data_IF_523746105633
#
_entry.id   IF_523746105633
#
_cell.length_a   1.000
_cell.length_b   1.000
_cell.length_c   1.000
_cell.angle_alpha   90.00
_cell.angle_beta   90.00
_cell.angle_gamma   90.00
#
_symmetry.space_group_name_H-M   'P 1'
#
loop_
_entity.id
_entity.type
_entity.pdbx_description
1 polymer ?
#
# COMPACT_ATOMS: atom_id res chain seq x y z
N UNK A 1 -18.06 -28.92 -65.67
CA UNK A 1 -17.70 -27.72 -65.98
C UNK A 1 -18.84 -26.97 -65.26
N UNK A 2 -17.59 -25.76 -64.26
CA UNK A 2 -18.31 -24.41 -64.11
C UNK A 2 -19.61 -24.59 -63.72
N UNK A 3 -19.51 -23.64 -62.20
CA UNK A 3 -20.10 -22.79 -61.06
C UNK A 3 -21.87 -22.80 -61.43
N UNK A 4 -22.53 -22.31 -60.76
CA UNK A 4 -22.70 -21.16 -60.13
C UNK A 4 -23.89 -21.47 -59.43
N UNK A 5 -23.63 -20.56 -57.88
CA UNK A 5 -24.96 -19.50 -56.83
C UNK A 5 -26.51 -20.10 -56.96
N UNK A 6 -26.73 -20.63 -55.48
CA UNK A 6 -27.99 -20.20 -54.93
C UNK A 6 -27.58 -19.16 -53.37
N UNK A 7 -28.24 -18.56 -53.59
CA UNK A 7 -28.58 -17.37 -52.11
C UNK A 7 -29.61 -18.63 -51.21
N UNK A 8 -29.14 -18.67 -49.61
CA UNK A 8 -30.85 -18.87 -49.17
C UNK A 8 -30.86 -19.11 -47.87
N UNK A 9 -30.95 -17.84 -46.79
CA UNK A 9 -30.95 -17.95 -45.48
C UNK A 9 -31.85 -19.67 -45.09
N UNK A 10 -31.98 -19.74 -43.79
CA UNK A 10 -31.59 -19.97 -41.97
C UNK A 10 -31.71 -20.99 -42.08
N UNK A 11 -31.37 -21.06 -40.25
CA UNK A 11 -31.63 -21.68 -39.11
C UNK A 11 -31.01 -23.10 -39.01
N UNK A 12 -29.52 -23.51 -38.28
CA UNK A 12 -29.44 -24.30 -37.56
C UNK A 12 -28.83 -24.66 -36.69
N UNK A 13 -28.87 -24.33 -35.80
CA UNK A 13 -27.86 -24.57 -34.23
C UNK A 13 -26.58 -23.96 -33.74
N UNK A 14 -26.98 -22.72 -33.33
CA UNK A 14 -25.12 -22.41 -32.97
C UNK A 14 -25.58 -22.54 -31.04
N UNK A 15 -26.20 -23.75 -30.60
CA UNK A 15 -25.99 -24.24 -28.90
C UNK A 15 -24.67 -25.35 -28.96
N UNK A 16 -23.85 -25.45 -28.83
CA UNK A 16 -22.87 -25.68 -28.35
C UNK A 16 -21.29 -24.99 -28.72
N UNK A 17 -20.63 -24.23 -27.59
CA UNK A 17 -19.37 -24.16 -27.67
C UNK A 17 -19.08 -22.52 -27.09
N UNK A 18 -19.96 -21.81 -26.87
CA UNK A 18 -19.84 -20.84 -25.92
C UNK A 18 -20.51 -20.82 -24.19
N UNK A 19 -19.79 -21.56 -23.55
CA UNK A 19 -19.47 -21.67 -22.53
C UNK A 19 -18.27 -22.20 -21.42
N UNK A 20 -16.90 -22.23 -22.27
CA UNK A 20 -15.77 -23.06 -21.49
C UNK A 20 -14.50 -21.86 -21.38
N UNK A 21 -14.76 -20.65 -21.97
CA UNK A 21 -13.94 -19.57 -21.68
C UNK A 21 -13.80 -18.72 -21.28
N UNK A 22 -14.60 -18.54 -19.72
CA UNK A 22 -14.21 -17.76 -18.96
C UNK A 22 -13.80 -17.83 -17.64
N UNK A 23 -12.97 -18.78 -17.68
CA UNK A 23 -12.11 -18.97 -15.93
C UNK A 23 -10.72 -19.27 -16.42
N UNK A 24 -9.72 -18.40 -16.08
CA UNK A 24 -8.30 -18.50 -16.17
C UNK A 24 -7.91 -17.39 -17.03
N UNK A 25 -7.62 -16.16 -16.41
CA UNK A 25 -6.73 -15.17 -16.35
C UNK A 25 -7.09 -13.87 -14.77
N UNK A 26 -6.87 -14.85 -13.38
CA UNK A 26 -5.90 -14.12 -12.54
C UNK A 26 -4.88 -14.94 -12.01
N UNK A 27 -3.99 -14.72 -12.62
CA UNK A 27 -2.66 -15.56 -11.85
C UNK A 27 -1.45 -14.47 -12.60
N UNK A 28 -1.17 -13.74 -12.24
CA UNK A 28 0.18 -13.41 -11.99
C UNK A 28 -0.01 -11.37 -12.25
N UNK A 29 0.22 -10.88 -10.77
CA UNK A 29 0.20 -9.54 -10.55
C UNK A 29 1.88 -9.58 -10.53
N UNK A 30 1.63 -9.29 -11.93
CA UNK A 30 3.86 -8.71 -12.56
C UNK A 30 3.21 -7.49 -13.39
N UNK A 31 2.75 -6.45 -12.79
CA UNK A 31 2.92 -4.99 -13.71
C UNK A 31 4.18 -4.75 -13.53
N UNK A 32 5.30 -5.06 -14.51
CA UNK A 32 6.02 -4.49 -15.00
C UNK A 32 6.29 -3.73 -15.36
N UNK A 33 6.30 -2.29 -14.90
CA UNK A 33 6.42 -1.02 -15.09
C UNK A 33 7.03 -0.48 -16.50
N UNK A 34 7.44 -1.35 -17.45
CA UNK A 34 8.19 -0.94 -18.72
C UNK A 34 7.47 -0.40 -19.91
N UNK A 35 6.58 0.40 -19.60
CA UNK A 35 6.24 1.47 -19.73
C UNK A 35 6.53 3.00 -20.26
N UNK A 36 7.46 3.21 -19.24
CA UNK A 36 7.65 4.36 -18.56
C UNK A 36 8.82 4.98 -19.28
N UNK A 37 9.38 4.27 -19.98
CA UNK A 37 10.99 4.86 -20.59
C UNK A 37 10.07 5.65 -21.93
N UNK A 38 9.46 6.33 -22.58
CA UNK A 38 8.99 6.99 -23.75
C UNK A 38 8.48 8.21 -22.91
N UNK A 39 7.94 8.88 -21.62
CA UNK A 39 7.54 9.06 -21.09
C UNK A 39 8.52 10.77 -20.85
N UNK A 40 10.09 10.48 -21.28
CA UNK A 40 10.83 11.01 -20.40
C UNK A 40 11.06 12.71 -21.04
N UNK A 41 10.38 13.10 -22.25
CA UNK A 41 10.69 13.99 -23.27
C UNK A 41 9.59 14.62 -23.93
N UNK A 42 8.87 14.23 -23.48
CA UNK A 42 7.51 15.10 -23.51
C UNK A 42 6.42 15.68 -22.75
N UNK A 43 6.51 14.90 -20.87
CA UNK A 43 6.19 15.52 -19.65
C UNK A 43 7.05 16.95 -19.35
N UNK A 44 8.37 17.00 -19.35
CA UNK A 44 8.70 18.66 -19.25
C UNK A 44 8.47 19.63 -20.34
N UNK A 45 7.95 19.12 -21.85
CA UNK A 45 7.16 20.23 -22.57
C UNK A 45 6.03 20.34 -22.42
N UNK A 46 4.75 19.57 -22.24
CA UNK A 46 3.77 19.90 -22.07
C UNK A 46 3.08 21.00 -21.05
N UNK A 47 4.02 20.91 -19.58
CA UNK A 47 3.48 21.94 -18.01
C UNK A 47 4.43 23.37 -19.23
N UNK A 48 5.27 23.35 -19.89
CA UNK A 48 6.08 24.31 -19.80
C UNK A 48 5.37 25.00 -21.30
N UNK A 49 4.19 24.33 -22.05
CA UNK A 49 3.71 25.25 -23.27
C UNK A 49 2.33 26.10 -23.11
N UNK A 50 2.22 26.31 -21.74
CA UNK A 50 1.00 27.29 -21.60
C UNK A 50 1.09 28.14 -20.43
N UNK A 51 2.48 28.76 -20.08
CA UNK A 51 2.71 29.47 -18.74
C UNK A 51 3.60 30.89 -19.48
N UNK A 52 3.12 32.20 -19.04
CA UNK A 52 3.77 32.91 -19.27
C UNK A 52 5.00 33.09 -18.19
N UNK A 53 6.07 33.56 -18.15
CA UNK A 53 7.16 33.47 -16.86
C UNK A 53 6.62 34.87 -15.81
N UNK A 54 6.12 34.87 -14.71
CA UNK A 54 5.63 35.57 -13.97
C UNK A 54 6.90 36.15 -12.33
N UNK A 55 7.12 36.53 -13.07
CA UNK A 55 8.17 37.60 -11.61
C UNK A 55 8.57 36.56 -10.53
N UNK A 56 9.47 37.15 -9.85
CA UNK A 56 9.89 36.43 -8.53
C UNK A 56 9.32 36.40 -6.89
N UNK A 57 9.15 34.66 -7.54
CA UNK A 57 8.20 33.53 -6.74
C UNK A 57 8.70 33.74 -5.35
N UNK A 58 7.65 34.08 -4.30
CA UNK A 58 7.42 34.39 -2.87
C UNK A 58 7.11 32.79 -2.41
N UNK A 59 7.85 31.90 -2.72
CA UNK A 59 8.03 30.61 -2.29
C UNK A 59 6.98 29.92 -0.88
N UNK A 60 6.28 29.37 -1.01
CA UNK A 60 5.13 29.32 0.01
C UNK A 60 6.09 28.78 1.50
N UNK A 61 6.39 29.58 2.71
CA UNK A 61 6.63 28.63 3.64
C UNK A 61 5.99 28.29 4.72
N UNK A 62 5.52 27.13 5.44
CA UNK A 62 4.63 26.57 6.12
C UNK A 62 5.43 27.33 7.47
N UNK A 63 4.11 27.46 8.06
CA UNK A 63 4.06 27.64 9.96
C UNK A 63 4.29 26.32 10.98
N UNK A 64 5.09 26.09 11.35
CA UNK A 64 5.54 25.15 12.42
C UNK A 64 4.79 25.09 13.62
N UNK A 65 4.40 26.03 13.80
CA UNK A 65 3.34 26.37 14.99
C UNK A 65 1.56 25.92 14.73
N UNK A 66 1.62 25.86 13.65
CA UNK A 66 0.06 24.96 12.76
C UNK A 66 0.18 23.69 12.64
N UNK A 67 2.04 22.88 12.59
CA UNK A 67 1.76 21.35 12.92
C UNK A 67 0.82 20.75 13.86
N UNK A 68 0.09 19.61 13.34
CA UNK A 68 -0.17 18.55 14.00
C UNK A 68 0.24 17.25 14.04
N UNK A 69 0.89 16.51 15.28
CA UNK A 69 1.23 15.27 14.85
C UNK A 69 -0.14 14.44 15.47
N UNK A 70 0.31 13.51 15.04
CA UNK A 70 -0.31 12.15 15.95
C UNK A 70 -0.83 11.71 17.04
N UNK A 71 -1.27 11.69 18.35
CA UNK A 71 -1.68 10.98 19.26
C UNK A 71 -1.36 9.60 19.39
N UNK A 72 -0.72 8.58 20.02
CA UNK A 72 -0.15 7.26 20.06
C UNK A 72 -1.19 6.72 21.12
N UNK A 73 -2.21 6.41 20.36
CA UNK A 73 -3.30 5.22 21.51
C UNK A 73 -2.59 4.66 22.60
N UNK A 74 -3.21 4.48 23.86
CA UNK A 74 -2.41 3.05 24.54
C UNK A 74 -3.08 2.04 24.42
N UNK A 75 -4.05 1.75 23.36
CA UNK A 75 -5.03 0.48 23.39
C UNK A 75 -4.53 -0.21 22.46
N UNK A 76 -4.76 -1.54 22.08
CA UNK A 76 -4.63 -2.68 20.65
C UNK A 76 -5.80 -2.40 19.81
N UNK A 77 -5.16 -1.58 18.94
CA UNK A 77 -5.99 -1.79 17.79
C UNK A 77 -6.37 -3.04 17.12
N UNK A 78 -5.46 -3.86 17.37
CA UNK A 78 -5.83 -5.12 16.80
C UNK A 78 -7.02 -5.95 18.06
N UNK A 79 -7.85 -6.54 17.26
CA UNK A 79 -8.70 -7.65 17.99
C UNK A 79 -8.69 -8.75 17.39
N UNK A 80 -7.50 -9.69 18.20
CA UNK A 80 -7.51 -11.03 18.21
C UNK A 80 -8.16 -11.75 18.78
N UNK A 81 -9.65 -12.84 17.89
CA UNK A 81 -10.28 -13.22 18.58
C UNK A 81 -9.61 -14.58 19.19
N UNK A 82 -10.13 -14.91 20.59
CA UNK A 82 -10.10 -15.70 21.76
C UNK A 82 -9.38 -16.97 20.98
N UNK A 83 -8.75 -17.88 20.52
CA UNK A 83 -8.44 -19.05 20.24
C UNK A 83 -9.37 -19.74 20.74
N UNK A 84 -10.42 -20.54 19.57
CA UNK A 84 -11.65 -21.64 20.22
C UNK A 84 -10.63 -22.61 21.12
N UNK A 85 -11.54 -23.10 22.29
CA UNK A 85 -11.56 -23.77 23.34
C UNK A 85 -12.47 -25.48 23.45
N UNK A 86 -13.22 -25.84 22.99
CA UNK A 86 -13.54 -26.93 22.70
C UNK A 86 -13.28 -27.91 21.66
N UNK A 87 -12.13 -28.63 21.62
CA UNK A 87 -11.37 -29.22 20.65
C UNK A 87 -12.07 -30.89 21.09
N UNK A 88 -11.67 -31.12 19.20
CA UNK A 88 -12.11 -32.91 19.62
C UNK A 88 -10.98 -33.28 18.09
N UNK A 89 -11.07 -35.09 18.86
CA UNK A 89 -10.03 -35.33 17.86
C UNK A 89 -10.45 -35.63 16.42
N UNK A 90 -11.39 -35.32 16.03
CA UNK A 90 -12.52 -35.80 14.54
C UNK A 90 -11.65 -35.08 13.61
N UNK A 91 -11.18 -34.73 12.56
CA UNK A 91 -10.34 -33.82 11.80
C UNK A 91 -11.42 -33.82 10.47
N UNK A 92 -12.16 -32.58 10.59
CA UNK A 92 -13.05 -32.11 9.32
C UNK A 92 -11.85 -31.66 8.56
N UNK A 93 -12.64 -31.60 7.07
CA UNK A 93 -11.91 -31.03 6.01
C UNK A 93 -12.49 -29.70 5.85
N UNK A 94 -11.39 -28.69 5.45
CA UNK A 94 -11.28 -27.60 5.08
C UNK A 94 -10.64 -27.13 3.62
N UNK A 95 -10.99 -26.34 3.45
CA UNK A 95 -10.57 -25.52 1.86
C UNK A 95 -10.63 -24.58 1.97
N UNK A 96 -9.18 -23.67 1.57
CA UNK A 96 -8.71 -22.52 1.99
C UNK A 96 -8.28 -21.94 0.39
N UNK A 97 -8.28 -20.55 0.21
CA UNK A 97 -7.41 -20.26 -0.91
C UNK A 97 -6.90 -19.09 -0.20
N UNK A 98 -5.59 -18.35 -0.91
CA UNK A 98 -4.86 -17.32 -0.77
C UNK A 98 -4.54 -16.25 -1.69
N UNK A 99 -4.58 -15.06 -1.05
CA UNK A 99 -4.62 -13.86 -2.00
C UNK A 99 -3.38 -13.13 -1.40
N UNK A 100 -2.49 -12.73 -1.81
CA UNK A 100 -1.00 -12.15 -1.43
C UNK A 100 -0.56 -10.53 -2.48
N UNK A 101 -0.19 -9.87 -2.08
CA UNK A 101 0.16 -8.65 -2.18
C UNK A 101 1.80 -8.49 -1.45
N UNK A 102 3.12 -8.47 -3.04
CA UNK A 102 4.33 -8.31 -2.08
C UNK A 102 4.79 -6.98 -2.42
N UNK A 103 5.97 -6.30 -1.20
CA UNK A 103 7.03 -5.27 -1.56
C UNK A 103 7.82 -5.95 -2.69
N UNK A 104 8.61 -5.13 -3.79
CA UNK A 104 9.73 -5.46 -4.37
C UNK A 104 10.56 -6.32 -3.36
N UNK A 105 11.52 -7.38 -3.67
CA UNK A 105 12.36 -7.89 -3.39
C UNK A 105 13.60 -7.89 -3.81
N UNK A 106 14.89 -7.34 -3.08
CA UNK A 106 16.24 -7.13 -2.89
C UNK A 106 16.93 -8.19 -2.26
N UNK A 107 18.11 -8.39 -2.79
CA UNK A 107 18.75 -9.63 -2.50
C UNK A 107 19.17 -9.08 -0.98
N UNK A 108 19.29 -9.83 0.06
CA UNK A 108 19.91 -10.02 1.17
C UNK A 108 18.87 -8.73 2.33
N UNK A 109 18.03 -7.92 1.68
CA UNK A 109 17.69 -6.99 2.17
C UNK A 109 15.67 -7.61 2.90
N UNK A 110 15.68 -6.73 3.51
CA UNK A 110 13.68 -7.34 4.19
C UNK A 110 12.71 -7.09 3.34
N UNK A 111 12.03 -7.83 3.24
CA UNK A 111 10.92 -8.07 2.03
C UNK A 111 9.82 -8.54 2.48
N UNK A 112 8.58 -7.47 2.42
CA UNK A 112 7.03 -7.35 2.91
C UNK A 112 6.09 -8.49 2.25
N UNK A 113 5.11 -9.14 3.07
CA UNK A 113 4.03 -10.04 2.51
C UNK A 113 3.20 -9.52 2.83
N UNK A 114 2.02 -9.28 2.53
CA UNK A 114 0.70 -8.81 3.02
C UNK A 114 -0.17 -10.18 2.55
N UNK A 115 -0.80 -10.83 3.29
CA UNK A 115 -1.74 -11.83 3.47
C UNK A 115 -2.86 -12.02 3.59
N UNK A 116 -3.51 -12.14 2.79
CA UNK A 116 -5.31 -12.79 2.85
C UNK A 116 -5.63 -13.85 2.79
N UNK A 117 -6.31 -14.29 3.47
CA UNK A 117 -7.05 -16.37 3.59
C UNK A 117 -8.88 -16.01 3.39
N UNK A 118 -8.94 -16.74 2.09
CA UNK A 118 -10.24 -17.34 2.26
C UNK A 118 -10.60 -18.13 2.51
N UNK A 119 -12.15 -18.60 3.27
CA UNK A 119 -12.43 -19.75 3.47
C UNK A 119 -13.13 -20.19 2.17
N UNK A 120 -13.16 -20.68 1.69
CA UNK A 120 -13.83 -22.16 0.84
C UNK A 120 -15.19 -23.19 0.99
N UNK A 121 -14.24 -23.13 2.46
CA UNK A 121 -15.10 -24.35 2.69
C UNK A 121 -16.43 -24.33 3.33
N UNK A 122 -16.89 -25.25 4.61
CA UNK A 122 -18.35 -25.39 4.59
C UNK A 122 -18.47 -25.14 5.97
N UNK A 123 -17.66 -24.97 7.02
CA UNK A 123 -17.12 -24.73 8.34
C UNK A 123 -16.48 -23.45 8.40
N UNK A 124 -16.51 -23.06 9.59
CA UNK A 124 -15.67 -21.61 10.11
C UNK A 124 -14.44 -22.01 10.40
N UNK A 125 -13.39 -21.25 10.31
CA UNK A 125 -11.92 -21.57 9.98
C UNK A 125 -11.33 -20.22 11.27
N UNK A 126 -10.13 -21.17 12.43
CA UNK A 126 -9.82 -20.16 13.36
C UNK A 126 -8.39 -20.16 12.74
N UNK A 127 -7.63 -19.10 12.65
CA UNK A 127 -6.47 -18.83 12.16
C UNK A 127 -5.42 -18.13 13.33
N UNK A 128 -4.82 -18.76 13.92
CA UNK A 128 -3.86 -18.31 15.20
C UNK A 128 -2.92 -17.67 14.26
N UNK A 129 -2.04 -18.13 14.00
CA UNK A 129 -1.00 -17.47 13.30
C UNK A 129 -0.74 -17.76 11.80
N UNK A 130 0.01 -16.49 10.81
CA UNK A 130 0.57 -16.65 9.56
C UNK A 130 1.30 -16.23 9.54
N UNK A 131 2.61 -17.05 8.70
CA UNK A 131 3.52 -16.89 8.36
C UNK A 131 4.35 -17.13 6.98
N UNK A 132 5.49 -16.78 6.53
CA UNK A 132 6.23 -17.42 5.32
C UNK A 132 7.35 -17.65 5.74
N UNK A 133 7.93 -19.21 5.00
CA UNK A 133 8.76 -19.88 5.08
C UNK A 133 9.31 -19.30 3.59
N UNK A 134 10.70 -19.66 3.68
CA UNK A 134 11.62 -18.72 2.21
C UNK A 134 12.33 -20.33 2.07
N UNK A 135 12.66 -20.42 0.89
CA UNK A 135 13.49 -21.68 0.24
C UNK A 135 12.77 -22.77 0.38
N UNK A 136 11.78 -22.80 1.41
CA UNK A 136 11.51 -24.39 1.51
C UNK A 136 12.02 -24.57 2.69
N UNK A 137 12.92 -23.58 3.48
CA UNK A 137 13.47 -24.01 5.05
C UNK A 137 12.26 -24.29 6.19
N UNK A 138 11.83 -25.46 6.44
CA UNK A 138 10.87 -25.72 7.94
C UNK A 138 11.54 -24.98 9.10
N UNK A 139 12.83 -24.79 8.78
CA UNK A 139 14.17 -23.97 9.90
C UNK A 139 14.11 -22.64 10.13
N UNK A 140 12.96 -22.37 8.85
CA UNK A 140 12.99 -20.33 8.97
C UNK A 140 11.71 -20.21 8.27
N UNK A 141 10.35 -20.04 9.25
CA UNK A 141 9.54 -19.48 9.34
C UNK A 141 9.26 -18.33 9.72
N UNK A 142 9.18 -17.20 9.38
CA UNK A 142 8.78 -15.75 9.44
C UNK A 142 7.02 -16.28 10.01
N UNK A 143 6.63 -15.60 11.60
CA UNK A 143 5.30 -15.89 11.69
C UNK A 143 4.63 -14.75 12.73
N UNK A 144 3.79 -14.74 12.72
CA UNK A 144 2.99 -13.41 13.37
C UNK A 144 1.77 -14.06 13.78
N UNK A 145 1.22 -13.53 15.04
CA UNK A 145 -0.01 -13.88 15.49
C UNK A 145 -1.74 -12.94 14.81
N UNK A 146 -2.07 -13.66 14.78
CA UNK A 146 -3.34 -12.68 14.01
C UNK A 146 -4.92 -12.89 14.93
N UNK A 147 -4.93 -14.39 15.29
CA UNK A 147 -6.48 -14.71 15.58
C UNK A 147 -7.63 -14.64 15.28
N UNK A 148 -7.40 -14.67 13.75
CA UNK A 148 -8.28 -14.41 12.60
C UNK A 148 -9.58 -15.65 12.89
N UNK A 149 -11.17 -15.40 12.96
CA UNK A 149 -11.89 -16.13 12.59
C UNK A 149 -12.72 -15.93 11.08
N UNK A 150 -12.76 -16.68 10.55
CA UNK A 150 -13.14 -16.62 9.25
C UNK A 150 -14.06 -17.28 8.89
N UNK A 151 -15.32 -17.14 8.96
CA UNK A 151 -16.52 -17.81 8.40
C UNK A 151 -16.53 -18.45 6.69
N UNK A 152 -17.38 -19.63 6.90
CA UNK A 152 -17.70 -19.61 5.51
C UNK A 152 -17.65 -19.30 4.54
N UNK A 153 -17.06 -18.94 2.92
CA UNK A 153 -17.13 -17.39 2.41
C UNK A 153 -16.57 -16.23 2.40
N UNK A 154 -16.03 -15.98 3.32
CA UNK A 154 -15.50 -14.79 3.65
C UNK A 154 -13.91 -15.13 3.72
N UNK A 155 -13.33 -13.55 3.59
CA UNK A 155 -12.04 -13.44 3.52
C UNK A 155 -11.17 -12.74 4.30
N UNK A 156 -10.42 -12.61 5.08
CA UNK A 156 -9.65 -11.90 6.24
C UNK A 156 -8.37 -11.82 5.95
N UNK A 157 -7.78 -10.16 5.92
CA UNK A 157 -6.72 -10.00 5.98
C UNK A 157 -5.84 -10.37 7.15
N UNK A 158 -4.61 -11.31 7.16
CA UNK A 158 -4.11 -11.85 8.02
C UNK A 158 -3.28 -10.84 8.75
N UNK A 159 -2.77 -9.73 7.48
CA UNK A 159 -1.82 -8.56 8.20
C UNK A 159 -0.46 -8.40 7.20
N UNK A 160 0.31 -7.52 7.67
CA UNK A 160 1.52 -7.88 6.85
C UNK A 160 2.71 -8.51 7.49
N UNK A 161 3.75 -9.10 6.95
CA UNK A 161 5.10 -9.94 7.73
C UNK A 161 6.19 -9.65 6.58
N UNK A 162 7.12 -9.32 7.32
CA UNK A 162 8.82 -9.37 7.31
C UNK A 162 9.01 -10.09 6.98
N UNK A 163 9.96 -10.90 5.92
CA UNK A 163 11.17 -11.85 5.66
C UNK A 163 12.10 -11.50 5.37
N UNK A 164 13.24 -11.69 6.13
CA UNK A 164 14.75 -11.96 5.05
C UNK A 164 14.81 -12.41 4.10
N UNK A 165 14.49 -11.70 2.74
CA UNK A 165 15.10 -12.54 1.78
C UNK A 165 16.79 -12.58 1.28
N UNK A 166 16.72 -14.12 0.72
CA UNK A 166 18.11 -14.39 0.79
C UNK A 166 19.08 -13.59 -0.57
N UNK A 167 20.49 -13.44 -0.31
CA UNK A 167 21.01 -12.91 -1.38
C UNK A 167 21.34 -13.38 -2.80
N UNK A 168 20.92 -15.07 -2.95
CA UNK A 168 20.69 -15.43 -4.74
C UNK A 168 19.76 -14.58 -4.98
N UNK A 169 19.75 -15.12 -6.46
CA UNK A 169 18.71 -14.12 -7.21
C UNK A 169 17.82 -14.79 -7.61
N UNK A 170 17.27 -15.67 -6.99
CA UNK A 170 15.80 -16.03 -6.77
C UNK A 170 15.56 -16.53 -5.16
N UNK A 171 14.28 -16.45 -5.08
CA UNK A 171 13.96 -17.14 -3.70
C UNK A 171 12.43 -17.95 -4.26
N UNK A 172 11.69 -18.96 -3.46
CA UNK A 172 11.18 -19.47 -2.74
C UNK A 172 10.46 -19.05 -1.58
N UNK A 173 8.63 -18.60 -1.52
CA UNK A 173 7.87 -18.80 -0.32
C UNK A 173 6.97 -19.53 -0.55
N UNK A 174 6.66 -20.08 0.57
CA UNK A 174 5.23 -20.54 0.87
C UNK A 174 4.69 -19.95 1.96
N UNK A 175 3.29 -19.37 1.77
CA UNK A 175 2.83 -18.83 2.98
C UNK A 175 2.21 -20.42 4.19
N UNK A 176 2.42 -20.30 5.48
CA UNK A 176 2.46 -21.29 6.62
C UNK A 176 1.07 -20.42 7.25
N UNK A 177 0.32 -21.25 7.58
CA UNK A 177 -0.88 -20.93 8.75
C UNK A 177 -0.63 -22.11 9.82
N UNK A 178 -1.17 -21.45 10.92
CA UNK A 178 -1.35 -22.50 12.20
C UNK A 178 -2.95 -22.17 12.39
N UNK A 179 -3.45 -23.05 12.22
CA UNK A 179 -4.83 -23.05 12.49
C UNK A 179 -5.86 -24.48 12.84
N UNK A 180 -6.87 -23.94 12.89
CA UNK A 180 -8.10 -24.89 13.51
C UNK A 180 -9.30 -25.05 12.32
N UNK A 181 -9.76 -25.95 12.68
CA UNK A 181 -10.81 -26.39 11.35
C UNK A 181 -12.25 -26.63 12.33
N UNK A 182 -13.33 -25.76 12.16
CA UNK A 182 -14.45 -26.42 13.40
C UNK A 182 -15.65 -27.65 12.12
N UNK A 183 -15.31 -28.30 13.12
CA UNK A 183 -16.91 -29.53 12.89
C UNK A 183 -18.05 -29.14 13.13
N UNK A 184 -19.34 -29.46 12.31
CA UNK A 184 -20.79 -29.13 11.80
C UNK A 184 -21.40 -29.01 13.75
N UNK A 185 -20.77 -29.47 14.69
CA UNK A 185 -20.92 -29.53 15.89
C UNK A 185 -20.10 -28.31 17.03
N UNK A 186 -19.93 -27.17 16.27
CA UNK A 186 -18.91 -26.79 16.72
C UNK A 186 -17.19 -26.45 17.62
N UNK A 187 -16.89 -28.12 17.26
CA UNK A 187 -15.93 -28.19 18.02
C UNK A 187 -14.56 -27.93 16.77
N UNK A 188 -13.90 -27.70 18.12
CA UNK A 188 -12.36 -27.40 16.86
C UNK A 188 -11.21 -28.53 16.77
N UNK A 189 -11.15 -29.11 15.45
CA UNK A 189 -9.35 -29.64 15.41
C UNK A 189 -8.35 -28.94 14.99
N UNK A 190 -7.38 -29.19 15.68
CA UNK A 190 -5.81 -28.22 15.42
C UNK A 190 -4.87 -29.06 14.29
N UNK A 191 -4.73 -28.62 13.01
CA UNK A 191 -3.63 -28.96 12.37
C UNK A 191 -2.31 -28.80 12.56
N UNK A 192 -0.93 -29.52 12.28
CA UNK A 192 -0.03 -29.12 11.72
C UNK A 192 0.27 -27.85 11.05
N UNK A 193 0.92 -27.44 10.88
CA UNK A 193 1.68 -26.53 9.95
C UNK A 193 1.37 -26.85 8.45
N UNK A 194 0.02 -25.83 7.91
CA UNK A 194 -0.16 -25.81 6.66
C UNK A 194 0.30 -25.24 5.60
N UNK A 195 1.00 -25.42 4.97
CA UNK A 195 2.21 -24.86 3.79
C UNK A 195 1.02 -24.81 2.25
N UNK A 196 0.58 -23.65 2.39
CA UNK A 196 0.12 -23.49 1.06
C UNK A 196 1.03 -23.40 -0.08
N UNK A 197 0.76 -23.73 -1.42
CA UNK A 197 1.30 -23.30 -2.38
C UNK A 197 2.55 -22.64 -2.71
N UNK A 198 3.58 -22.58 -3.15
CA UNK A 198 4.54 -22.07 -2.84
C UNK A 198 4.53 -21.10 -4.35
N UNK A 199 5.27 -19.96 -4.39
CA UNK A 199 5.66 -18.76 -5.50
C UNK A 199 7.14 -18.48 -5.57
N UNK A 200 7.92 -18.42 -6.33
CA UNK A 200 9.37 -18.25 -6.85
C UNK A 200 9.39 -16.46 -7.39
N UNK A 201 10.21 -15.70 -6.87
CA UNK A 201 10.76 -14.60 -7.50
C UNK A 201 11.71 -14.45 -7.76
N UNK A 202 12.22 -13.36 -9.23
CA UNK A 202 13.56 -13.37 -9.46
C UNK A 202 13.93 -11.91 -8.26
N UNK A 203 14.71 -12.16 -7.50
CA UNK A 203 15.43 -10.80 -6.66
C UNK A 203 16.23 -9.89 -7.25
N UNK A 204 15.88 -9.12 -6.91
CA UNK A 204 16.36 -7.44 -7.63
C UNK A 204 17.53 -7.13 -6.87
N UNK A 205 19.24 -6.70 -7.44
CA UNK A 205 19.89 -6.21 -7.22
C UNK A 205 19.70 -5.18 -5.63
N UNK A 206 20.35 -4.79 -5.05
CA UNK A 206 19.92 -3.81 -3.42
C UNK A 206 20.66 -2.78 -4.92
N UNK A 207 20.03 -1.82 -4.63
CA UNK A 207 20.56 -0.14 -5.28
C UNK A 207 21.01 0.42 -4.23
N UNK A 208 22.75 1.30 -5.17
CA UNK A 208 22.91 2.06 -4.07
C UNK A 208 22.72 3.30 -3.54
N UNK A 209 23.00 3.93 -2.92
CA UNK A 209 22.12 5.07 -2.26
C UNK A 209 22.34 6.48 -3.23
N UNK A 210 21.30 7.27 -3.52
CA UNK A 210 21.09 8.50 -4.01
C UNK A 210 20.50 9.02 -3.54
N UNK A 211 21.13 10.45 -3.55
CA UNK A 211 20.64 11.67 -3.01
C UNK A 211 20.39 12.92 -3.78
N UNK A 212 18.66 12.73 -4.26
CA UNK A 212 18.27 13.60 -4.80
C UNK A 212 18.50 14.77 -4.75
N UNK A 213 18.15 16.46 -5.49
CA UNK A 213 18.04 17.60 -5.28
C UNK A 213 16.20 18.16 -4.48
N UNK A 214 16.03 18.45 -3.44
CA UNK A 214 14.47 18.81 -2.73
C UNK A 214 14.28 20.06 -3.62
N UNK A 215 13.39 20.08 -3.93
CA UNK A 215 12.76 21.76 -4.21
C UNK A 215 11.27 21.63 -3.58
N UNK A 216 11.66 23.18 -3.04
CA UNK A 216 9.93 23.19 -1.83
C UNK A 216 9.23 24.29 -2.85
N UNK A 217 7.78 24.02 -2.65
CA UNK A 217 6.62 24.40 -3.04
C UNK A 217 6.89 25.42 -4.73
N UNK A 218 7.30 24.56 -5.03
CA UNK A 218 7.32 25.51 -6.74
C UNK A 218 5.86 25.52 -6.83
N UNK A 219 5.60 27.22 -7.26
CA UNK A 219 4.61 27.92 -7.32
C UNK A 219 3.39 27.00 -8.09
N UNK A 220 3.60 26.64 -9.76
CA UNK A 220 2.17 26.14 -10.43
C UNK A 220 2.01 24.80 -9.28
N UNK A 221 3.00 23.72 -9.00
CA UNK A 221 2.83 22.62 -8.40
C UNK A 221 1.92 22.74 -7.25
N UNK A 222 2.39 23.78 -6.70
CA UNK A 222 1.88 24.14 -4.98
C UNK A 222 0.26 24.96 -4.91
N UNK A 223 0.19 25.60 -5.73
CA UNK A 223 -0.99 26.30 -6.58
C UNK A 223 -1.91 25.15 -7.12
N UNK A 224 -1.57 24.11 -7.61
CA UNK A 224 -2.57 22.88 -8.52
C UNK A 224 -3.14 21.98 -6.72
N UNK A 225 -2.03 21.36 -6.09
CA UNK A 225 -2.23 20.62 -5.45
C UNK A 225 -3.21 21.16 -3.86
N UNK A 226 -2.90 22.50 -3.51
CA UNK A 226 -3.61 22.96 -2.78
C UNK A 226 -4.58 23.36 -3.06
N UNK A 227 -5.36 23.49 -3.99
CA UNK A 227 -6.79 23.60 -5.26
C UNK A 227 -7.06 22.06 -5.23
N UNK A 228 -6.85 21.18 -5.26
CA UNK A 228 -7.15 19.67 -5.57
C UNK A 228 -7.29 18.70 -4.01
N UNK A 229 -7.08 19.51 -3.38
CA UNK A 229 -6.40 18.99 -1.59
C UNK A 229 -8.04 19.37 -0.91
N UNK A 230 -8.91 18.76 -0.64
CA UNK A 230 -9.90 19.59 -0.03
C UNK A 230 -10.55 18.93 1.17
N UNK A 231 -10.08 19.11 2.39
CA UNK A 231 -10.20 19.06 3.40
C UNK A 231 -11.51 19.12 3.86
N UNK A 232 -12.22 20.25 3.94
CA UNK A 232 -13.27 20.82 4.36
C UNK A 232 -14.60 20.15 3.23
N UNK A 233 -14.16 19.85 1.96
CA UNK A 233 -15.68 19.25 1.24
C UNK A 233 -16.55 18.43 1.96
N UNK A 234 -17.65 18.18 1.73
CA UNK A 234 -18.54 17.30 2.61
C UNK A 234 -18.38 15.76 2.55
N UNK A 235 -18.18 15.62 1.15
CA UNK A 235 -18.33 13.50 0.94
C UNK A 235 -16.68 13.76 1.73
N UNK A 236 -15.62 13.88 1.67
CA UNK A 236 -14.13 14.11 2.13
C UNK A 236 -14.25 14.39 3.38
N UNK A 237 -14.38 15.60 3.93
CA UNK A 237 -14.93 14.97 5.63
C UNK A 237 -15.38 13.87 5.91
N UNK A 238 -17.02 13.39 5.32
CA UNK A 238 -17.71 13.01 5.82
C UNK A 238 -17.02 11.35 5.88
N UNK A 239 -16.27 11.17 4.81
CA UNK A 239 -15.69 9.67 4.29
C UNK A 239 -14.96 9.76 5.87
N UNK A 240 -14.00 10.43 5.72
CA UNK A 240 -12.65 10.55 6.76
C UNK A 240 -13.04 10.48 8.19
N UNK A 241 -14.17 11.04 9.03
CA UNK A 241 -14.71 11.05 9.68
C UNK A 241 -15.41 9.01 10.14
N UNK A 242 -15.81 9.15 9.08
CA UNK A 242 -16.48 7.38 8.70
C UNK A 242 -15.38 6.49 9.27
N UNK A 243 -14.46 6.39 8.65
CA UNK A 243 -13.28 5.42 9.06
C UNK A 243 -12.57 5.75 10.19
N UNK A 244 -12.52 7.37 10.53
CA UNK A 244 -11.52 7.72 11.74
C UNK A 244 -12.12 7.75 13.56
N UNK A 245 -13.65 7.46 12.84
CA UNK A 245 -14.67 6.85 14.64
C UNK A 245 -14.29 5.62 14.52
N UNK A 246 -13.69 4.65 13.82
CA UNK A 246 -13.68 2.94 14.14
C UNK A 246 -12.20 3.34 15.31
N UNK A 247 -11.20 4.59 15.37
CA UNK A 247 -10.14 4.50 16.84
C UNK A 247 -11.03 6.00 17.37
N UNK A 248 -11.38 6.14 18.09
CA UNK A 248 -11.87 7.02 19.08
C UNK A 248 -10.98 8.08 20.15
N UNK A 249 -11.07 9.46 19.79
CA UNK A 249 -10.08 10.37 20.45
C UNK A 249 -10.48 11.35 19.32
N UNK A 250 -9.13 12.05 20.12
CA UNK A 250 -8.26 13.22 18.66
C UNK A 250 -7.41 12.55 17.65
N UNK A 251 -7.43 13.64 17.05
CA UNK A 251 -6.11 12.89 15.48
C UNK A 251 -5.00 12.02 16.48
N UNK A 252 -4.93 10.74 15.87
CA UNK A 252 -4.14 9.67 16.13
C UNK A 252 -3.60 8.50 15.13
N UNK A 253 -2.46 7.81 15.44
CA UNK A 253 -2.18 7.04 14.61
C UNK A 253 -2.98 5.74 13.98
N UNK A 254 -3.92 5.46 14.72
CA UNK A 254 -4.40 4.42 14.12
C UNK A 254 -5.50 5.13 13.17
N UNK A 255 -6.28 6.44 13.54
CA UNK A 255 -6.44 6.93 12.48
C UNK A 255 -6.09 7.27 10.92
N UNK A 256 -4.40 7.59 10.79
CA UNK A 256 -4.05 7.50 10.11
C UNK A 256 -3.37 6.13 9.29
N UNK A 257 -3.41 5.47 10.09
CA UNK A 257 -3.36 4.05 9.49
C UNK A 257 -4.60 3.61 8.45
N UNK A 258 -5.83 3.46 9.29
CA UNK A 258 -7.10 2.98 8.89
C UNK A 258 -7.19 4.00 7.08
N UNK A 259 -7.18 5.30 7.51
CA UNK A 259 -7.62 6.35 6.51
C UNK A 259 -6.25 5.49 5.29
N UNK A 260 -5.05 5.35 5.28
CA UNK A 260 -4.62 4.90 4.37
C UNK A 260 -4.91 3.68 4.16
N UNK A 261 -5.50 2.71 4.88
CA UNK A 261 -5.52 0.96 3.77
C UNK A 261 -7.36 1.16 3.57
N UNK A 262 -8.05 2.71 4.12
CA UNK A 262 -9.28 2.59 2.92
C UNK A 262 -9.03 3.10 2.07
N UNK A 263 -7.94 4.19 1.54
CA UNK A 263 -7.43 4.45 0.09
C UNK A 263 -7.16 3.23 -0.31
N UNK A 264 -5.87 2.51 -0.14
CA UNK A 264 -5.60 1.20 -0.48
C UNK A 264 -6.39 0.70 -1.30
N UNK A 265 -7.64 0.27 -0.59
CA UNK A 265 -8.37 -0.93 -0.31
C UNK A 265 -9.98 -0.91 -1.02
N UNK A 266 -9.80 0.78 -1.48
CA UNK A 266 -11.16 1.07 -1.90
C UNK A 266 -10.95 1.69 -3.04
N UNK A 267 -9.72 2.35 -3.29
CA UNK A 267 -9.34 3.38 -4.60
C UNK A 267 -8.62 2.18 -5.74
N UNK A 268 -8.91 2.24 -7.08
CA UNK A 268 -8.21 1.59 -7.69
C UNK A 268 -7.39 2.42 -8.42
N UNK A 269 -6.16 1.78 -9.03
CA UNK A 269 -5.13 2.58 -9.39
C UNK A 269 -5.82 2.34 -11.47
N UNK A 270 -5.78 3.32 -12.02
CA UNK A 270 -6.33 3.67 -13.05
C UNK A 270 -5.52 4.48 -13.47
N UNK A 271 -4.46 4.24 -14.72
CA UNK A 271 -3.67 5.00 -15.62
C UNK A 271 -4.51 6.19 -16.21
N UNK A 272 -4.16 7.74 -16.80
CA UNK A 272 -4.61 8.78 -17.51
C UNK A 272 -4.92 8.36 -18.74
N UNK A 273 -6.08 9.22 -19.64
CA UNK A 273 -5.98 8.79 -20.77
C UNK A 273 -4.64 9.36 -21.48
N UNK A 274 -4.44 8.29 -22.59
CA UNK A 274 -2.70 8.57 -23.44
C UNK A 274 -2.84 10.02 -23.59
N UNK A 275 -1.67 11.01 -23.68
CA UNK A 275 -1.12 12.19 -23.51
C UNK A 275 -1.42 12.82 -22.64
N UNK A 276 -2.09 13.02 -21.73
CA UNK A 276 -2.57 13.47 -20.38
C UNK A 276 -2.50 12.99 -19.45
N UNK A 277 -1.98 13.98 -18.37
CA UNK A 277 -1.77 13.81 -16.90
C UNK A 277 -2.40 14.88 -16.18
N UNK A 278 -3.79 13.91 -15.79
CA UNK A 278 -4.61 14.70 -15.20
C UNK A 278 -5.26 14.75 -13.47
N UNK A 279 -4.88 15.54 -13.41
CA UNK A 279 -5.08 15.51 -11.70
C UNK A 279 -6.55 15.87 -10.87
N UNK A 280 -6.99 15.12 -10.83
CA UNK A 280 -8.53 14.90 -9.89
C UNK A 280 -8.32 15.65 -8.28
N UNK A 281 -9.44 16.54 -8.37
CA UNK A 281 -10.11 16.69 -7.35
C UNK A 281 -9.89 15.84 -6.23
N UNK A 282 -9.88 15.83 -4.77
CA UNK A 282 -10.25 14.58 -3.99
C UNK A 282 -11.64 14.07 -3.77
N UNK A 283 -12.48 14.68 -3.77
CA UNK A 283 -13.92 14.92 -3.94
C UNK A 283 -14.32 13.87 -5.25
N UNK A 284 -13.87 13.81 -6.37
CA UNK A 284 -13.85 12.85 -7.54
C UNK A 284 -12.86 11.65 -7.29
N UNK A 285 -12.12 11.78 -6.95
CA UNK A 285 -11.77 10.41 -7.03
C UNK A 285 -12.13 9.74 -5.85
N UNK A 286 -12.29 10.10 -4.98
CA UNK A 286 -13.41 9.19 -3.99
C UNK A 286 -14.58 8.71 -4.75
N UNK A 287 -15.52 10.02 -5.49
CA UNK A 287 -16.59 9.90 -5.65
C UNK A 287 -16.74 8.27 -6.97
N UNK A 288 -15.94 8.47 -7.91
CA UNK A 288 -14.70 7.40 -8.82
C UNK A 288 -14.96 6.02 -8.02
N UNK A 289 -13.87 6.11 -7.11
CA UNK A 289 -13.11 4.84 -6.80
C UNK A 289 -12.35 4.76 -6.88
N UNK A 290 -11.37 5.48 -8.14
CA UNK A 290 -10.00 5.44 -8.69
C UNK A 290 -9.50 6.50 -8.94
N UNK A 291 -8.10 6.23 -9.30
CA UNK A 291 -7.11 7.51 -9.37
C UNK A 291 -5.47 6.86 -9.95
N UNK A 292 -5.01 7.44 -10.17
CA UNK A 292 -3.26 6.88 -10.43
C UNK A 292 -2.53 7.44 -9.04
N UNK A 293 -1.57 7.74 -9.36
CA UNK A 293 -0.56 8.11 -7.96
C UNK A 293 -0.91 9.43 -7.12
N UNK A 294 -0.91 10.67 -8.14
CA UNK A 294 -1.13 11.46 -7.50
C UNK A 294 -2.80 12.19 -7.14
N UNK A 295 -2.93 11.25 -7.83
CA UNK A 295 -5.01 11.19 -7.25
C UNK A 295 -5.29 10.72 -5.96
N UNK A 296 -4.53 9.89 -5.66
CA UNK A 296 -4.69 8.91 -4.65
C UNK A 296 -3.52 10.08 -3.23
N UNK A 297 -2.76 10.20 -4.06
CA UNK A 297 -1.73 11.03 -2.98
C UNK A 297 -2.60 12.31 -2.39
N UNK A 298 -3.39 12.84 -3.30
CA UNK A 298 -4.06 14.39 -3.06
C UNK A 298 -5.31 13.71 -2.40
N UNK A 299 -6.20 12.79 -2.17
CA UNK A 299 -7.35 12.55 -1.81
C UNK A 299 -6.67 12.05 -0.50
N UNK A 300 -5.85 11.41 -0.19
CA UNK A 300 -4.72 10.36 1.26
C UNK A 300 -4.78 12.25 1.81
N UNK A 301 -4.44 12.76 1.14
CA UNK A 301 -3.84 14.13 1.92
C UNK A 301 -5.29 15.00 2.38
N UNK A 302 -6.35 15.06 1.68
CA UNK A 302 -7.52 15.59 2.02
C UNK A 302 -8.28 15.22 3.12
N UNK A 303 -8.26 13.75 2.83
CA UNK A 303 -8.83 12.75 3.91
C UNK A 303 -8.25 13.12 5.47
N UNK A 304 -6.64 12.68 5.72
CA UNK A 304 -5.63 12.95 6.73
C UNK A 304 -6.24 14.63 7.09
N UNK A 305 -5.80 15.69 6.27
CA UNK A 305 -6.38 17.05 6.59
C UNK A 305 -7.53 17.41 7.15
N UNK A 306 -8.56 16.73 7.04
CA UNK A 306 -10.04 16.63 7.67
C UNK A 306 -10.60 15.53 9.03
N UNK A 307 -9.35 15.10 9.35
CA UNK A 307 -9.18 14.63 10.68
C UNK A 307 -8.43 15.53 11.41
N UNK A 308 -7.38 16.62 11.10
CA UNK A 308 -6.54 17.26 11.99
C UNK A 308 -5.23 16.87 11.88
N UNK A 309 -4.47 16.18 10.76
CA UNK A 309 -3.29 15.71 10.10
C UNK A 309 -2.63 16.79 9.69
N UNK A 310 -1.35 16.93 9.64
CA UNK A 310 -0.96 18.01 8.85
C UNK A 310 -0.08 17.64 7.67
N UNK A 311 -0.05 17.58 6.17
CA UNK A 311 0.59 16.55 4.72
C UNK A 311 1.19 17.18 4.22
N UNK A 312 2.07 16.41 3.22
CA UNK A 312 2.96 17.46 1.93
C UNK A 312 2.45 15.75 1.19
N UNK A 313 2.69 16.85 0.31
CA UNK A 313 2.75 15.73 -1.37
C UNK A 313 3.91 15.83 -1.85
N UNK A 314 5.08 14.47 -1.96
CA UNK A 314 5.94 14.00 -2.89
C UNK A 314 5.84 13.99 -4.35
N UNK A 315 6.48 14.59 -5.25
CA UNK A 315 6.40 14.52 -6.44
C UNK A 315 8.20 14.01 -6.96
N UNK A 316 8.42 12.96 -6.99
CA UNK A 316 9.45 12.25 -7.94
C UNK A 316 9.14 12.82 -9.47
N UNK A 317 10.29 12.21 -10.56
CA UNK A 317 10.32 12.56 -11.57
C UNK A 317 9.56 11.24 -12.32
N UNK A 318 8.86 10.62 -11.58
CA UNK A 318 7.77 9.29 -12.14
C UNK A 318 6.62 9.06 -11.21
N UNK A 319 6.68 9.96 -10.11
CA UNK A 319 5.09 8.97 -8.82
C UNK A 319 5.22 10.03 -7.98
N UNK A 320 3.97 10.03 -7.57
CA UNK A 320 3.53 11.16 -6.31
C UNK A 320 3.24 10.15 -5.05
N UNK A 321 3.72 10.74 -3.72
CA UNK A 321 2.60 10.08 -2.86
C UNK A 321 2.41 11.06 -1.72
N UNK A 322 1.95 10.78 -0.62
CA UNK A 322 1.42 11.41 0.51
C UNK A 322 2.30 11.48 1.59
N UNK A 323 3.05 12.59 2.70
CA UNK A 323 3.13 12.19 3.64
C UNK A 323 2.01 13.13 4.88
N UNK A 324 2.48 12.45 6.03
CA UNK A 324 1.91 13.54 7.64
C UNK A 324 2.99 13.06 7.99
N UNK A 325 3.44 14.74 9.04
CA UNK A 325 3.72 15.24 9.78
C UNK A 325 3.63 14.04 11.38
N UNK A 326 4.79 13.70 11.79
CA UNK A 326 5.01 13.06 12.49
C UNK A 326 5.81 13.53 13.93
N UNK A 327 6.20 14.76 14.17
CA UNK A 327 6.30 15.15 15.29
C UNK A 327 8.36 15.83 14.95
N UNK A 328 8.70 16.56 15.80
CA UNK A 328 10.31 16.55 15.54
C UNK A 328 10.84 16.40 16.56
N UNK A 329 12.07 15.52 16.07
CA UNK A 329 13.00 14.70 16.90
C UNK A 329 12.78 13.43 17.30
N UNK A 330 13.59 12.66 17.84
CA UNK A 330 13.57 10.88 18.07
C UNK A 330 11.90 10.52 18.63
N UNK A 331 12.27 11.29 19.85
CA UNK A 331 11.06 10.46 20.46
C UNK A 331 9.86 10.91 20.32
N UNK A 332 9.60 12.19 19.37
CA UNK A 332 8.18 11.83 18.38
C UNK A 332 8.12 10.87 17.78
N UNK A 333 9.20 10.87 16.60
CA UNK A 333 9.08 9.92 15.42
C UNK A 333 9.52 8.19 16.14
N UNK A 334 9.95 7.85 17.16
CA UNK A 334 9.97 6.82 18.41
C UNK A 334 8.31 6.60 18.24
N UNK A 335 7.90 7.11 18.58
CA UNK A 335 6.38 6.99 19.77
C UNK A 335 5.52 6.96 18.38
N UNK A 336 5.68 7.35 17.34
CA UNK A 336 4.78 7.22 15.96
C UNK A 336 5.51 5.77 15.01
N UNK A 337 6.50 5.57 15.46
CA UNK A 337 6.64 4.28 14.81
C UNK A 337 5.89 3.12 15.56
N UNK A 338 6.91 3.35 16.83
CA UNK A 338 5.45 2.39 17.62
C UNK A 338 3.87 2.20 17.67
N UNK A 339 3.50 3.60 17.23
CA UNK A 339 1.68 3.65 16.98
C UNK A 339 1.35 2.49 15.58
N UNK A 340 2.32 2.92 14.22
CA UNK A 340 2.53 2.58 13.31
C UNK A 340 2.61 1.12 13.76
N UNK A 341 3.88 0.47 14.59
CA UNK A 341 3.96 -0.99 15.07
C UNK A 341 2.53 -1.66 15.26
N UNK A 342 2.41 -1.28 16.22
CA UNK A 342 0.62 -1.36 17.12
C UNK A 342 -0.39 -1.89 16.43
N UNK A 343 -0.04 -0.64 15.04
CA UNK A 343 -1.39 -1.08 14.37
C UNK A 343 -1.02 -2.38 13.30
N UNK A 344 -0.27 -2.32 12.38
CA UNK A 344 0.28 -3.70 11.33
C UNK A 344 1.30 -4.69 11.80
N UNK A 345 1.78 -4.50 12.71
CA UNK A 345 2.88 -5.68 13.46
C UNK A 345 4.05 -5.31 13.45
N UNK A 346 5.01 -5.88 13.69
CA UNK A 346 6.87 -5.77 13.71
C UNK A 346 7.10 -5.19 12.10
N UNK A 347 6.63 -4.57 11.68
CA UNK A 347 7.04 -3.78 10.20
C UNK A 347 7.54 -2.92 9.95
N UNK A 348 8.70 -2.76 8.86
CA UNK A 348 9.78 -0.71 9.21
C UNK A 348 8.80 -0.02 9.03
N UNK A 349 9.26 1.22 9.99
CA UNK A 349 8.48 2.96 9.03
C UNK A 349 9.23 3.49 8.43
N UNK A 350 9.44 3.98 7.72
CA UNK A 350 10.18 4.74 6.58
C UNK A 350 9.38 6.75 6.91
N UNK A 351 10.22 6.96 6.86
CA UNK A 351 9.70 8.84 6.88
C UNK A 351 11.21 9.59 6.33
N UNK A 352 10.32 10.91 6.20
CA UNK A 352 11.50 11.50 5.34
C UNK A 352 12.13 12.74 6.64
N UNK A 353 13.29 13.31 6.56
CA UNK A 353 12.90 14.04 7.86
C UNK A 353 13.86 15.59 7.27
N UNK A 354 13.47 16.57 7.69
CA UNK A 354 13.88 18.27 6.87
C UNK A 354 14.17 19.28 8.33
N UNK A 355 14.11 20.46 8.23
CA UNK A 355 13.94 21.41 8.93
C UNK A 355 13.37 21.37 10.01
N UNK A 356 11.52 20.96 9.59
CA UNK A 356 10.44 20.76 10.58
C UNK A 356 10.21 19.70 11.16
N UNK A 357 10.51 18.69 10.67
CA UNK A 357 10.60 17.27 11.57
C UNK A 357 10.51 16.10 11.35
N UNK A 358 10.07 15.54 11.19
CA UNK A 358 10.13 13.68 10.60
C UNK A 358 8.71 13.76 9.45
N UNK A 359 8.43 12.99 8.83
CA UNK A 359 7.29 12.94 7.68
C UNK A 359 6.80 11.34 7.19
N UNK A 360 6.08 10.75 7.65
CA UNK A 360 5.71 9.30 7.42
C UNK A 360 4.95 9.50 5.91
N UNK A 361 6.12 8.62 5.64
CA UNK A 361 5.33 8.22 4.09
C UNK A 361 4.31 7.26 4.39
N UNK A 362 3.44 7.94 2.81
CA UNK A 362 2.20 7.19 2.63
C UNK A 362 1.63 7.14 1.23
N UNK A 363 2.00 6.04 0.88
CA UNK A 363 2.15 6.01 -0.86
C UNK A 363 0.76 4.45 -0.53
N UNK A 364 -0.49 4.36 -0.81
CA UNK A 364 -1.33 3.47 -0.90
C UNK A 364 -1.27 2.61 -2.34
N UNK A 365 -0.60 2.86 -3.23
CA UNK A 365 -0.23 2.81 -5.01
C UNK A 365 0.68 1.47 -5.02
N UNK A 366 1.90 1.86 -4.49
CA UNK A 366 3.17 0.83 -3.71
C UNK A 366 3.04 0.33 -2.35
N UNK A 367 2.87 0.76 -1.51
CA UNK A 367 3.22 0.39 -0.33
C UNK A 367 2.11 -0.74 0.15
N UNK A 368 2.72 -1.12 1.15
CA UNK A 368 1.37 -2.41 1.54
C UNK A 368 0.59 -2.01 3.04
N UNK A 369 1.32 -0.81 3.74
CA UNK A 369 0.60 -0.68 5.06
C UNK A 369 1.42 1.13 4.62
N UNK A 370 1.17 2.00 5.67
CA UNK A 370 1.06 3.16 6.04
C UNK A 370 3.04 2.75 6.84
N UNK A 371 3.63 3.44 6.10
CA UNK A 371 4.94 3.81 6.79
C UNK A 371 5.86 2.88 5.77
N UNK A 372 5.12 2.30 4.42
CA UNK A 372 6.27 1.45 3.92
C UNK A 372 6.77 2.44 2.85
N UNK A 373 7.47 1.13 2.15
CA UNK A 373 8.54 2.36 0.98
C UNK A 373 7.84 2.66 -0.01
N UNK A 374 7.49 3.95 -0.32
CA UNK A 374 6.85 3.97 -1.68
C UNK A 374 6.96 3.84 -3.10
N UNK A 375 6.18 4.21 -4.22
CA UNK A 375 6.59 3.88 -5.10
C UNK A 375 7.93 4.41 -5.67
N UNK A 376 9.00 3.21 -6.57
CA UNK A 376 10.53 3.84 -7.06
C UNK A 376 11.53 4.21 -5.99
N UNK A 377 11.21 3.73 -4.60
CA UNK A 377 12.15 3.48 -3.58
C UNK A 377 12.85 2.22 -2.96
N UNK A 378 13.68 1.93 -3.01
CA UNK A 378 14.19 0.50 -2.67
C UNK A 378 14.75 0.46 -1.18
N UNK A 379 15.26 -0.45 -0.36
CA UNK A 379 16.27 -0.56 0.58
C UNK A 379 17.32 -0.35 0.04
N UNK A 380 18.29 0.23 0.86
CA UNK A 380 19.97 0.31 0.60
C UNK A 380 20.84 -0.11 1.88
N UNK A 381 21.90 -0.15 1.79
CA UNK A 381 22.54 0.16 3.11
C UNK A 381 23.46 1.90 2.88
N UNK A 382 24.04 2.22 4.51
CA UNK A 382 25.38 2.67 4.61
C UNK A 382 25.78 2.29 5.57
N UNK A 383 27.56 2.42 4.96
CA UNK A 383 28.54 2.15 5.22
C UNK A 383 28.76 3.45 6.50
N UNK A 384 29.08 3.04 8.04
CA UNK A 384 29.69 4.78 8.45
C UNK A 384 30.81 4.41 8.35
N UNK A 385 31.58 5.84 8.30
CA UNK A 385 32.71 6.11 8.07
C UNK A 385 33.86 5.73 8.95
N UNK A 386 33.03 5.27 10.42
CA UNK A 386 33.97 4.66 11.76
C UNK A 386 34.04 3.88 12.47
N UNK A 387 32.85 2.93 11.70
CA UNK A 387 32.54 1.42 12.35
C UNK A 387 32.31 0.44 10.98
N UNK A 388 32.59 -0.79 11.38
CA UNK A 388 32.13 -1.89 10.10
C UNK A 388 30.65 -2.21 10.47
N UNK A 389 29.56 -1.21 10.69
CA UNK A 389 28.52 -1.44 11.13
C UNK A 389 27.73 -0.55 9.51
N UNK A 390 26.99 -1.71 9.05
CA UNK A 390 26.25 -1.27 8.15
C UNK A 390 24.88 -1.03 8.53
N UNK A 391 24.08 0.17 8.52
CA UNK A 391 23.52 0.34 9.00
C UNK A 391 22.09 0.30 8.07
N UNK A 392 21.23 -0.19 8.14
CA UNK A 392 19.74 -0.04 7.14
C UNK A 392 18.98 0.88 7.16
N UNK A 393 19.33 1.64 5.55
CA UNK A 393 18.60 2.65 4.68
C UNK A 393 17.34 2.71 3.91
N UNK A 394 17.05 3.58 3.40
CA UNK A 394 16.19 3.45 1.71
C UNK A 394 16.94 4.40 1.06
N UNK A 395 16.49 3.98 -0.50
CA UNK A 395 16.90 5.21 -1.27
C UNK A 395 16.04 5.42 -2.31
N UNK A 396 15.57 6.49 -3.01
CA UNK A 396 14.93 6.50 -4.08
C UNK A 396 15.88 5.83 -5.25
N UNK A 397 14.92 5.45 -6.09
CA UNK A 397 15.30 5.11 -7.46
C UNK A 397 15.29 5.43 -8.99
N UNK A 398 15.99 5.76 -9.32
CA UNK A 398 16.10 6.63 -10.79
C UNK A 398 15.60 8.02 -10.38
N UNK A 399 15.37 9.01 -9.41
CA UNK A 399 14.76 9.83 -9.14
C UNK A 399 16.10 11.01 -8.88
N UNK A 400 16.14 12.23 -9.75
CA UNK A 400 17.25 13.66 -9.47
C UNK A 400 16.85 14.60 -8.75
N UNK A 401 15.16 14.53 -8.38
CA UNK A 401 14.74 15.72 -7.89
C UNK A 401 13.65 15.44 -7.17
N UNK A 402 13.10 15.77 -5.86
CA UNK A 402 11.79 15.03 -5.31
C UNK A 402 11.65 16.93 -5.35
N UNK A 403 9.88 17.24 -5.99
CA UNK A 403 9.28 18.09 -5.13
C UNK A 403 8.60 18.15 -3.85
N UNK A 404 8.42 18.88 -2.84
CA UNK A 404 8.23 18.73 -1.75
C UNK A 404 6.88 19.82 -1.66
N UNK A 405 5.75 19.41 -1.44
CA UNK A 405 4.10 20.70 -1.50
C UNK A 405 3.89 20.18 -0.10
N UNK A 406 4.00 21.31 0.49
CA UNK A 406 3.31 21.59 1.50
C UNK A 406 1.85 22.03 1.66
N UNK A 407 0.52 21.35 2.48
CA UNK A 407 -0.42 22.07 2.63
C UNK A 407 -1.22 23.02 3.19
N UNK A 408 -1.73 24.32 2.45
CA UNK A 408 -1.64 25.30 3.55
C UNK A 408 -3.23 24.86 3.87
N UNK A 409 -3.46 24.85 4.84
CA UNK A 409 -4.83 24.85 5.68
C UNK A 409 -5.91 26.31 5.30
N UNK A 410 -4.70 27.27 5.13
CA UNK A 410 -5.51 28.69 4.45
C UNK A 410 -5.75 28.75 3.36
N UNK A 411 -5.71 27.85 2.70
CA UNK A 411 -5.76 27.85 0.83
C UNK A 411 -7.30 28.20 0.76
N UNK A 412 -7.09 29.52 -0.15
CA UNK A 412 -8.93 29.87 -0.25
C UNK A 412 -9.88 28.85 -1.11
N UNK A 413 -10.94 28.68 -0.91
CA UNK A 413 -11.83 27.87 -1.44
C UNK A 413 -12.49 28.40 -2.81
#
# INVERSE_FOLDING_TARGET
MKDSGVSGKDAASVTAVLCVFLIIATFTGILSSDSIENLKDEVAGYIASGFEPGSPENTFTPEPALFTSPAIPTYSPRKNELTPVLRTPLQPGFSLSSNYQTSEFFQGEPGYIRISIKNEGRNPIFIDRYGVSVNSSESRIYSEDCGALISPGEEANLGVIVVQVPAEEKASFKIVLSLLASTSEGKWHEYDHYFLKDFTVNLKPTPEKSIPAYRYNPASYFETINRLVEPAEPDVRSKAAEVARSYPGAYNMYQVCALFDMVKEKIEYISDPRGNDIWEPANVTLRIGAGDCEDQAILLSSLLEAVGGTTRVYLTNSHAFAAVYIGNGTAATDASVKGVRAYYGDVDVNYLTDEYGSWLMLDPTSSLYAGGLPGKTAQARVKAAEEDETYRSWTFVNTSEVRVIDINPRWPL
#
